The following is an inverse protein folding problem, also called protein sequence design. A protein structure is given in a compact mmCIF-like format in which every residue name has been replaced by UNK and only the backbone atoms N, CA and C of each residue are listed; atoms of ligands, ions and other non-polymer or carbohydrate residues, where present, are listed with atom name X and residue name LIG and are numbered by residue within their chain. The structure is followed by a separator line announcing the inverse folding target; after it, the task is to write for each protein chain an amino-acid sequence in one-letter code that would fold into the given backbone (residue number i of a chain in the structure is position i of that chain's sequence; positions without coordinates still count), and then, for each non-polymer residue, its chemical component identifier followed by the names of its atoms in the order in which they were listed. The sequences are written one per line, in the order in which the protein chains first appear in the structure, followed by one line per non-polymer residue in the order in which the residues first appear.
data_IF_286738980268
#
_entry.id   IF_286738980268
#
_cell.length_a   1.000
_cell.length_b   1.000
_cell.length_c   1.000
_cell.angle_alpha   90.00
_cell.angle_beta   90.00
_cell.angle_gamma   90.00
#
_symmetry.space_group_name_H-M   'P 1'
#
loop_
_entity.id
_entity.type
_entity.pdbx_description
1 polymer ?
#
# COMPACT_ATOMS: atom_id res chain seq x y z
N UNK A 1 -10.32 -4.84 2.29
CA UNK A 1 -11.48 -4.00 2.59
C UNK A 1 -11.39 -2.81 1.28
N UNK A 2 -12.04 -2.28 0.59
CA UNK A 2 -12.10 -1.19 0.17
C UNK A 2 -12.34 0.07 1.40
N UNK A 3 -11.52 1.15 1.56
CA UNK A 3 -11.94 2.06 2.24
C UNK A 3 -11.43 3.83 1.32
N UNK A 4 -12.19 4.69 2.04
CA UNK A 4 -12.18 6.23 1.81
C UNK A 4 -10.73 6.42 1.99
N UNK A 5 -10.29 7.44 1.11
CA UNK A 5 -8.62 8.21 1.68
C UNK A 5 -8.94 8.83 2.90
N UNK A 6 -10.39 9.41 3.11
CA UNK A 6 -9.76 10.38 4.50
C UNK A 6 -9.93 9.19 6.08
N UNK A 7 -10.38 7.79 5.67
CA UNK A 7 -10.38 6.58 6.76
C UNK A 7 -9.07 6.54 6.26
N UNK A 8 -8.56 5.94 5.45
CA UNK A 8 -7.21 5.61 5.32
C UNK A 8 -6.16 6.49 6.07
N UNK A 9 -6.42 7.60 5.99
CA UNK A 9 -5.17 8.82 6.62
C UNK A 9 -5.40 8.29 8.04
N UNK A 10 -6.86 8.33 8.63
CA UNK A 10 -6.47 8.17 9.95
C UNK A 10 -6.19 6.52 10.58
N UNK A 11 -6.30 5.44 9.74
CA UNK A 11 -6.23 4.19 10.05
C UNK A 11 -4.54 3.99 9.77
N UNK A 12 -3.72 4.28 8.89
CA UNK A 12 -2.37 4.23 8.52
C UNK A 12 -1.48 5.27 8.67
N UNK A 13 -2.09 6.60 9.38
CA UNK A 13 -1.32 7.74 10.20
C UNK A 13 -0.80 7.15 11.43
N UNK A 14 -0.03 8.25 12.16
CA UNK A 14 0.15 8.06 13.36
C UNK A 14 -1.16 7.58 14.45
N UNK A 15 -0.86 7.40 15.73
CA UNK A 15 -1.94 6.58 16.80
C UNK A 15 -2.76 7.73 16.75
N UNK A 16 -2.37 9.55 17.07
CA UNK A 16 -3.17 10.22 17.27
C UNK A 16 -3.64 11.40 16.55
N UNK A 17 -2.52 11.52 15.21
CA UNK A 17 -2.91 12.06 14.20
C UNK A 17 -3.00 11.23 12.59
N UNK A 18 -3.87 12.01 12.00
CA UNK A 18 -4.03 11.41 10.37
C UNK A 18 -2.74 11.76 9.58
N UNK A 19 -2.67 10.97 9.21
CA UNK A 19 -1.07 10.59 7.97
C UNK A 19 -1.07 12.06 7.32
N UNK A 20 -0.38 12.72 6.95
CA UNK A 20 0.27 13.80 6.33
C UNK A 20 0.27 13.97 4.85
N UNK A 21 -0.43 15.16 3.75
CA UNK A 21 -0.47 14.86 2.93
C UNK A 21 0.60 14.43 2.35
N UNK A 22 1.51 14.96 2.62
CA UNK A 22 3.38 14.80 1.70
C UNK A 22 3.46 12.89 1.82
N UNK A 23 3.18 12.49 3.11
CA UNK A 23 3.57 11.14 3.33
C UNK A 23 2.49 10.41 2.52
N UNK A 24 1.03 10.60 2.29
CA UNK A 24 0.47 10.14 1.48
C UNK A 24 0.92 9.99 0.22
N UNK A 25 1.10 11.20 -0.32
CA UNK A 25 1.42 11.20 -1.94
C UNK A 25 2.36 10.76 -2.04
N UNK A 26 3.30 10.87 -1.54
CA UNK A 26 5.01 9.57 -1.61
C UNK A 26 4.19 8.04 -1.73
N UNK A 27 3.46 7.72 -0.29
CA UNK A 27 3.81 6.06 -0.31
C UNK A 27 2.71 5.77 -1.11
N UNK A 28 1.25 6.21 -1.97
CA UNK A 28 0.59 6.34 -3.07
C UNK A 28 1.50 6.34 -3.99
N UNK A 29 2.28 6.93 -4.48
CA UNK A 29 3.40 7.38 -5.75
C UNK A 29 4.06 5.92 -5.69
N UNK A 30 4.76 5.65 -4.36
CA UNK A 30 5.46 4.12 -4.60
C UNK A 30 4.31 2.77 -4.86
N UNK A 31 3.43 3.08 -4.30
CA UNK A 31 2.24 2.09 -4.64
C UNK A 31 1.89 1.70 -5.77
N UNK A 32 1.82 2.82 -6.48
CA UNK A 32 1.02 2.78 -8.10
C UNK A 32 2.26 2.70 -9.08
N UNK A 33 2.87 2.99 -8.54
CA UNK A 33 4.67 2.16 -9.82
C UNK A 33 4.95 1.04 -9.26
N UNK A 34 4.41 0.09 -8.20
CA UNK A 34 4.87 -1.32 -8.18
C UNK A 34 3.90 -1.94 -8.48
N UNK A 35 3.92 -3.22 -9.97
CA UNK A 35 3.66 -3.67 -10.44
C UNK A 35 2.25 -4.74 -9.25
N UNK A 36 1.19 -4.88 -10.03
CA UNK A 36 0.32 -5.22 -8.81
C UNK A 36 -0.39 -4.95 -7.68
N UNK A 37 0.72 -4.17 -7.25
CA UNK A 37 -0.08 -3.30 -5.85
C UNK A 37 -0.69 -2.44 -5.99
N UNK A 38 -0.45 -1.73 -7.69
CA UNK A 38 -1.20 -0.68 -7.79
C UNK A 38 -2.80 -0.89 -7.96
N UNK A 39 -3.27 -2.00 -7.92
CA UNK A 39 -4.80 -2.57 -7.76
C UNK A 39 -5.34 -2.25 -6.89
N UNK A 40 -4.19 -1.60 -5.22
CA UNK A 40 -5.05 -1.19 -4.19
C UNK A 40 -5.32 -0.18 -4.04
N UNK A 41 -4.83 0.58 -5.15
CA UNK A 41 -5.06 2.81 -5.14
C UNK A 41 -6.18 2.40 -6.44
N UNK A 42 -7.72 2.91 -6.01
CA UNK A 42 -9.05 2.96 -7.10
C UNK A 42 -9.11 3.96 -6.66
N UNK A 43 -9.14 4.93 -7.87
CA UNK A 43 -9.45 6.13 -8.48
C UNK A 43 -10.67 6.46 -9.00
N UNK A 44 -12.16 6.15 -8.49
CA UNK A 44 -12.90 6.76 -9.49
C UNK A 44 -13.22 8.25 -10.09
N UNK A 45 -12.75 8.95 -9.15
CA UNK A 45 -12.37 10.66 -9.84
C UNK A 45 -11.33 11.41 -8.84
N UNK A 46 -10.80 12.82 -10.09
CA UNK A 46 -10.13 13.25 -8.81
C UNK A 46 -9.89 13.67 -7.24
N UNK A 47 -11.43 13.32 -7.04
CA UNK A 47 -11.65 13.57 -5.50
C UNK A 47 -12.11 12.39 -5.09
N UNK A 48 -12.31 11.40 -5.26
CA UNK A 48 -13.15 9.87 -4.98
C UNK A 48 -11.77 9.38 -5.08
N UNK A 49 -10.93 8.84 -3.89
CA UNK A 49 -9.75 7.15 -3.88
C UNK A 49 -10.21 6.82 -3.04
N UNK A 50 -10.33 5.34 -3.55
CA UNK A 50 -10.89 4.14 -2.39
C UNK A 50 -9.27 3.49 -2.48
N UNK A 51 -9.16 2.78 -1.22
CA UNK A 51 -7.82 2.24 -1.27
C UNK A 51 -8.41 0.59 -0.39
N UNK A 52 -7.78 -0.45 -1.18
CA UNK A 52 -8.36 -2.04 -0.52
C UNK A 52 -6.93 -2.08 0.28
N UNK A 53 -7.30 -2.01 1.35
CA UNK A 53 -6.16 -2.19 2.69
C UNK A 53 -5.53 -3.61 2.56
N UNK A 54 -6.52 -4.26 2.00
CA UNK A 54 -6.04 -6.01 1.98
C UNK A 54 -4.91 -6.28 1.26
N UNK A 55 -4.49 -6.00 -0.03
CA UNK A 55 -3.81 -5.16 -0.44
C UNK A 55 -2.85 -4.58 -0.65
N UNK A 56 -3.29 -3.31 0.28
CA UNK A 56 -2.24 -1.98 0.86
C UNK A 56 -1.44 -2.94 2.31
N UNK A 57 -2.13 -3.68 3.06
CA UNK A 57 -0.82 -4.91 3.94
C UNK A 57 -0.34 -5.79 3.62
N UNK A 58 -0.43 -6.22 2.47
CA UNK A 58 0.05 -7.10 1.48
C UNK A 58 1.83 -6.70 1.45
N UNK A 59 0.88 -5.06 0.14
CA UNK A 59 2.08 -4.05 -0.04
C UNK A 59 3.31 -3.58 1.11
N UNK A 60 3.25 -3.27 2.28
CA UNK A 60 3.57 -2.91 3.27
C UNK A 60 4.43 -4.59 3.75
N UNK A 61 4.02 -5.30 3.60
CA UNK A 61 4.90 -6.51 4.25
C UNK A 61 5.91 -7.16 3.17
N UNK A 62 5.88 -6.94 1.48
CA UNK A 62 6.40 -6.67 0.41
C UNK A 62 7.59 -5.91 0.91
N UNK A 63 7.21 -4.78 0.84
CA UNK A 63 8.05 -3.95 0.80
C UNK A 63 8.90 -3.81 2.22
N UNK A 64 8.39 -4.51 3.20
CA UNK A 64 9.28 -4.75 4.52
C UNK A 64 10.27 -6.07 4.41
N UNK A 65 9.90 -6.94 3.54
CA UNK A 65 10.50 -8.26 3.18
C UNK A 65 11.76 -7.68 2.73
N UNK A 66 11.44 -6.96 1.95
CA UNK A 66 12.34 -6.90 0.47
C UNK A 66 13.50 -5.70 0.92
N UNK A 67 13.27 -4.80 2.15
CA UNK A 67 14.26 -3.87 2.74
C UNK A 67 14.97 -4.95 3.40
N UNK A 68 14.86 -5.91 3.94
CA UNK A 68 15.42 -6.16 5.36
C UNK A 68 16.62 -7.05 5.26
N UNK A 69 17.38 -6.60 5.45
CA UNK A 69 18.92 -7.04 5.47
C UNK A 69 18.92 -8.61 5.14
N UNK A 70 19.84 -9.61 4.24
CA UNK A 70 19.88 -11.17 4.34
C UNK A 70 19.00 -11.71 3.66
N UNK A 71 17.10 -10.72 3.00
CA UNK A 71 16.71 -11.57 2.67
C UNK A 71 16.88 -11.39 1.41
N UNK A 72 16.43 -12.44 0.50
CA UNK A 72 16.74 -12.70 -1.30
C UNK A 72 14.96 -11.44 -1.89
N UNK A 73 15.59 -10.45 -2.50
CA UNK A 73 14.41 -9.62 -3.13
C UNK A 73 13.61 -10.23 -3.66
N UNK A 74 12.14 -10.50 -3.58
CA UNK A 74 10.67 -11.30 -4.00
C UNK A 74 10.05 -10.30 -5.45
N UNK A 75 10.12 -10.39 -6.49
CA UNK A 75 9.45 -9.79 -7.33
C UNK A 75 7.40 -9.64 -6.75
N UNK A 76 7.30 -8.45 -7.26
CA UNK A 76 5.33 -8.33 -6.52
C UNK A 76 5.01 -9.11 -6.86
N UNK A 77 5.26 -9.79 -8.18
CA UNK A 77 4.26 -11.49 -8.80
C UNK A 77 4.41 -12.12 -8.33
N UNK A 78 5.91 -12.54 -7.93
CA UNK A 78 6.08 -13.60 -6.94
C UNK A 78 5.66 -13.82 -5.52
N UNK A 79 5.69 -12.50 -4.92
CA UNK A 79 4.83 -12.38 -3.67
C UNK A 79 3.69 -12.64 -3.59
N UNK A 80 2.88 -12.35 -4.67
CA UNK A 80 1.34 -12.25 -4.57
C UNK A 80 1.21 -14.18 -5.07
N UNK A 81 2.10 -14.40 -6.17
CA UNK A 81 1.88 -15.99 -6.33
C UNK A 81 1.53 -16.96 -5.23
N UNK A 82 2.41 -17.05 -4.30
CA UNK A 82 2.98 -17.95 -3.84
C UNK A 82 3.77 -17.74 -2.22
N UNK A 83 4.14 -16.96 -1.50
CA UNK A 83 5.05 -16.89 -0.56
C UNK A 83 3.46 -17.12 0.85
N UNK A 84 2.47 -17.20 0.33
CA UNK A 84 1.30 -17.74 1.68
C UNK A 84 0.26 -18.54 0.52
N UNK A 85 0.70 -20.16 0.72
CA UNK A 85 -0.22 -20.52 0.78
C UNK A 85 -0.29 -21.50 2.17
#
# INVERSE_FOLDING_TARGET
MLIKKSEFLRRYGPRDTPMSPSTYHRRMKALKETPFFSDAYQEVTSNEVYIDTEMYDEYIRWRSHNRRKGTKYIEPLEWLKGVRK
#
